data_IF_060221189809
#
_entry.id   IF_060221189809
#
_cell.length_a   1.000
_cell.length_b   1.000
_cell.length_c   1.000
_cell.angle_alpha   90.00
_cell.angle_beta   90.00
_cell.angle_gamma   90.00
#
_symmetry.space_group_name_H-M   'P 1'
#
loop_
_entity.id
_entity.type
_entity.pdbx_description
1 polymer ?
#
# COMPACT_ATOMS: atom_id res chain seq x y z
N UNK A 1 -30.74 4.73 37.29
CA UNK A 1 -30.97 3.90 38.11
C UNK A 1 -29.65 4.18 39.00
N UNK A 2 -29.60 4.82 40.25
CA UNK A 2 -28.76 4.74 41.10
C UNK A 2 -27.03 4.98 40.68
N UNK A 3 -26.42 5.89 41.31
CA UNK A 3 -25.11 6.21 40.90
C UNK A 3 -24.00 5.37 41.91
N UNK A 4 -22.66 5.57 41.72
CA UNK A 4 -21.11 5.47 42.17
C UNK A 4 -21.06 6.51 43.26
N UNK A 5 -19.83 5.45 43.88
CA UNK A 5 -18.79 6.43 44.96
C UNK A 5 -18.92 6.67 46.47
N UNK A 6 -18.23 5.90 47.43
CA UNK A 6 -17.04 6.55 47.88
C UNK A 6 -17.26 6.64 49.35
N UNK A 7 -16.24 6.12 50.22
CA UNK A 7 -15.76 6.04 51.49
C UNK A 7 -16.08 6.86 52.65
N UNK A 8 -15.99 6.24 53.71
CA UNK A 8 -15.44 6.65 55.20
C UNK A 8 -16.18 7.98 56.00
N UNK A 9 -16.24 7.36 57.14
CA UNK A 9 -16.16 7.90 58.37
C UNK A 9 -16.91 7.48 59.70
N UNK A 10 -16.32 6.17 60.27
CA UNK A 10 -16.87 6.03 61.34
C UNK A 10 -16.13 6.80 62.77
N UNK A 11 -16.86 7.61 63.43
CA UNK A 11 -17.03 8.95 63.92
C UNK A 11 -16.58 7.91 64.84
N UNK A 12 -15.45 8.17 65.82
CA UNK A 12 -15.63 7.91 67.37
C UNK A 12 -16.01 8.74 68.73
N UNK A 13 -16.55 8.04 69.19
CA UNK A 13 -17.57 8.58 70.39
C UNK A 13 -16.66 8.70 71.60
N UNK A 14 -16.29 10.06 71.78
CA UNK A 14 -15.71 10.11 72.95
C UNK A 14 -16.62 9.78 74.11
N UNK A 15 -16.88 9.06 74.74
CA UNK A 15 -17.77 9.27 76.18
C UNK A 15 -16.67 9.88 77.28
N UNK A 16 -16.71 10.90 78.22
CA UNK A 16 -15.97 11.39 79.23
C UNK A 16 -16.23 10.49 80.42
N UNK A 17 -15.34 10.02 81.48
CA UNK A 17 -16.39 9.80 82.47
C UNK A 17 -14.92 9.84 83.23
N UNK A 18 -15.32 10.74 84.84
CA UNK A 18 -14.42 11.37 85.45
C UNK A 18 -13.91 10.57 86.34
N UNK A 19 -12.62 11.05 86.59
CA UNK A 19 -11.35 10.32 87.92
C UNK A 19 -12.20 9.50 89.02
N UNK A 20 -12.11 8.27 89.42
CA UNK A 20 -11.64 7.67 90.46
C UNK A 20 -10.60 6.90 90.58
N UNK A 21 -9.74 7.06 91.08
CA UNK A 21 -8.20 6.62 91.08
C UNK A 21 -8.71 5.20 92.11
N UNK A 22 -8.36 4.15 91.78
CA UNK A 22 -7.80 2.87 92.75
C UNK A 22 -7.09 1.81 92.23
N UNK A 23 -6.12 1.60 91.77
CA UNK A 23 -4.93 0.91 91.62
C UNK A 23 -5.12 -0.53 91.06
N UNK A 24 -4.05 -0.50 89.90
CA UNK A 24 -3.56 -2.15 89.73
C UNK A 24 -4.40 -2.86 88.63
N UNK A 25 -3.50 -3.84 87.74
CA UNK A 25 -2.55 -4.61 87.73
C UNK A 25 -2.30 -4.31 86.18
N UNK A 26 -0.73 -3.85 86.00
CA UNK A 26 -0.20 -3.76 84.64
C UNK A 26 0.04 -5.37 83.76
N UNK A 27 0.12 -6.12 84.85
CA UNK A 27 -0.08 -7.20 84.24
C UNK A 27 -1.64 -8.14 83.57
N UNK A 28 -2.49 -7.54 83.99
CA UNK A 28 -3.95 -7.96 83.74
C UNK A 28 -3.81 -7.57 81.98
N UNK A 29 -3.40 -6.29 81.34
CA UNK A 29 -3.23 -5.90 80.52
C UNK A 29 -2.14 -6.13 79.49
N UNK A 30 -0.97 -6.83 80.45
CA UNK A 30 -0.24 -7.50 79.39
C UNK A 30 -0.58 -8.68 79.33
N UNK A 31 -1.36 -9.40 80.32
CA UNK A 31 -1.88 -10.89 80.29
C UNK A 31 -3.03 -11.22 78.68
N UNK A 32 -3.87 -10.02 78.86
CA UNK A 32 -5.00 -9.82 77.46
C UNK A 32 -3.98 -10.13 76.33
N UNK A 33 -2.89 -8.27 76.06
CA UNK A 33 -1.91 -8.88 74.72
C UNK A 33 -1.50 -9.45 74.84
N UNK A 34 -0.80 -10.78 75.47
CA UNK A 34 -0.11 -11.66 75.52
C UNK A 34 -0.64 -13.21 75.12
N UNK A 35 -2.54 -13.04 75.58
CA UNK A 35 -3.85 -14.05 75.34
C UNK A 35 -3.85 -13.69 73.66
N UNK A 36 -4.05 -12.62 73.07
CA UNK A 36 -4.54 -11.82 71.76
C UNK A 36 -2.91 -12.11 70.86
N UNK A 37 -1.84 -12.47 71.34
CA UNK A 37 -0.69 -12.46 70.42
C UNK A 37 -0.75 -14.06 70.65
N UNK A 38 -0.74 -14.78 71.64
CA UNK A 38 -0.98 -16.25 70.86
C UNK A 38 -1.86 -16.80 70.23
N UNK A 39 -3.45 -16.32 70.13
CA UNK A 39 -4.38 -16.52 69.49
C UNK A 39 -3.59 -16.11 67.83
N UNK A 40 -3.22 -15.27 68.09
CA UNK A 40 -2.83 -14.90 66.10
C UNK A 40 -1.26 -15.70 65.74
N UNK A 41 -0.79 -16.32 66.99
CA UNK A 41 0.30 -17.72 66.72
C UNK A 41 -0.25 -19.05 65.90
N UNK A 42 -1.95 -19.12 66.23
CA UNK A 42 -2.21 -20.40 66.15
C UNK A 42 -3.43 -20.17 64.69
N UNK A 43 -3.10 -19.35 64.19
CA UNK A 43 -3.32 -18.86 62.63
C UNK A 43 -3.09 -20.40 61.88
N UNK A 44 -3.76 -21.55 61.96
CA UNK A 44 -3.42 -22.95 60.81
C UNK A 44 -2.47 -22.51 59.66
N UNK A 45 -1.55 -22.67 60.19
CA UNK A 45 -0.54 -22.88 58.92
C UNK A 45 -1.15 -24.25 58.07
N UNK A 46 -1.71 -24.07 57.41
CA UNK A 46 -2.52 -25.41 56.27
C UNK A 46 -1.16 -25.71 55.54
N UNK A 47 -0.50 -26.70 56.45
CA UNK A 47 0.77 -27.07 55.71
C UNK A 47 -0.35 -27.57 54.54
N UNK A 48 0.14 -27.48 52.71
CA UNK A 48 0.04 -27.86 51.90
C UNK A 48 0.51 -29.83 52.01
N UNK A 49 -0.31 -30.55 52.45
CA UNK A 49 -0.65 -32.09 52.50
C UNK A 49 -0.73 -32.44 50.89
N UNK A 50 -0.20 -32.28 50.13
CA UNK A 50 -0.35 -33.26 49.17
C UNK A 50 0.62 -34.01 48.68
N UNK A 51 0.47 -35.05 48.14
CA UNK A 51 1.66 -35.58 47.32
C UNK A 51 1.84 -35.13 46.06
N UNK A 52 3.63 -34.92 46.27
CA UNK A 52 3.86 -33.68 44.92
C UNK A 52 3.38 -34.58 43.59
N UNK A 53 2.48 -34.08 42.99
CA UNK A 53 1.66 -34.57 41.67
C UNK A 53 3.05 -34.06 40.61
N UNK A 54 3.84 -35.21 39.73
CA UNK A 54 4.68 -34.60 38.80
C UNK A 54 4.19 -33.56 37.97
N UNK A 55 4.93 -32.75 37.36
CA UNK A 55 4.32 -32.03 36.15
C UNK A 55 3.92 -32.92 35.10
N UNK A 56 2.79 -32.75 34.39
CA UNK A 56 2.53 -33.25 33.05
C UNK A 56 2.84 -32.12 31.94
N UNK A 57 3.25 -32.69 30.85
CA UNK A 57 3.56 -31.32 29.67
C UNK A 57 2.03 -31.05 29.33
N UNK A 58 1.96 -29.79 28.64
CA UNK A 58 0.78 -29.16 27.99
C UNK A 58 0.64 -30.24 26.55
N UNK A 59 -0.29 -30.07 26.22
CA UNK A 59 -0.59 -30.42 24.46
C UNK A 59 -1.24 -29.17 23.67
N UNK A 60 -0.36 -28.83 22.30
CA UNK A 60 -0.86 -27.91 21.31
C UNK A 60 -2.05 -28.60 20.06
N UNK A 61 -3.01 -27.72 20.21
CA UNK A 61 -3.64 -27.62 18.58
C UNK A 61 -3.62 -26.35 17.53
N UNK A 62 -3.51 -26.75 16.48
CA UNK A 62 -3.37 -25.70 15.08
C UNK A 62 -5.18 -25.76 14.85
N UNK A 63 -5.73 -24.29 14.49
CA UNK A 63 -7.12 -24.09 13.99
C UNK A 63 -6.87 -23.96 13.11
N UNK A 64 -6.81 -24.26 11.36
CA UNK A 64 -6.62 -23.63 10.25
C UNK A 64 -8.27 -23.13 10.15
N UNK A 65 -8.32 -21.92 9.74
CA UNK A 65 -9.76 -21.55 9.76
C UNK A 65 -10.39 -21.69 7.84
N UNK A 66 -9.47 -22.59 7.36
CA UNK A 66 -10.10 -22.89 5.87
C UNK A 66 -10.49 -24.48 5.99
N UNK A 67 -11.65 -24.46 5.88
CA UNK A 67 -12.49 -26.15 5.84
C UNK A 67 -11.72 -27.05 4.81
N UNK A 68 -10.96 -26.62 3.45
CA UNK A 68 -10.37 -26.94 2.70
C UNK A 68 -9.17 -27.56 2.30
N UNK A 69 -8.91 -28.84 2.76
CA UNK A 69 -7.58 -29.41 2.45
C UNK A 69 -7.07 -29.57 1.50
N UNK A 70 -7.24 -28.82 0.61
CA UNK A 70 -6.89 -28.95 -0.47
C UNK A 70 -6.84 -27.67 -1.90
N UNK A 71 -7.55 -26.77 -1.17
CA UNK A 71 -7.53 -25.35 -2.02
C UNK A 71 -6.37 -24.58 -1.75
N UNK A 72 -5.53 -24.58 -2.98
CA UNK A 72 -4.10 -23.67 -2.54
C UNK A 72 -4.37 -22.15 -2.01
N UNK A 73 -3.91 -22.11 -1.46
CA UNK A 73 -3.87 -20.61 -0.46
C UNK A 73 -2.69 -19.96 -0.32
N UNK A 74 -3.24 -18.20 -0.46
CA UNK A 74 -2.18 -17.48 -0.61
C UNK A 74 -1.05 -17.31 0.23
N UNK A 75 -0.08 -16.26 -0.31
CA UNK A 75 1.46 -16.08 0.46
C UNK A 75 1.10 -15.35 1.53
N UNK A 76 -0.40 -15.32 2.30
CA UNK A 76 -0.39 -14.42 3.44
C UNK A 76 -1.41 -15.52 4.11
N UNK A 77 -0.86 -16.26 4.78
CA UNK A 77 -1.30 -16.73 6.15
C UNK A 77 -1.97 -16.79 7.49
N UNK A 78 -3.01 -16.50 7.99
CA UNK A 78 -3.37 -16.32 9.13
C UNK A 78 -3.51 -17.44 9.64
N UNK A 79 -2.63 -18.23 10.50
CA UNK A 79 -2.76 -19.40 11.62
C UNK A 79 -2.89 -18.88 13.15
N UNK A 80 -3.72 -19.63 13.22
CA UNK A 80 -4.55 -20.26 14.85
C UNK A 80 -3.99 -21.12 15.62
N UNK A 81 -3.76 -21.23 16.79
CA UNK A 81 -3.19 -22.25 17.69
C UNK A 81 -3.61 -22.10 19.50
N UNK A 82 -3.74 -23.09 20.55
CA UNK A 82 -4.29 -23.12 21.53
C UNK A 82 -3.31 -24.32 21.84
N UNK A 83 -3.66 -24.35 23.37
CA UNK A 83 -2.65 -25.04 24.17
C UNK A 83 -3.39 -25.49 25.50
N UNK A 84 -3.37 -26.79 25.89
CA UNK A 84 -4.40 -27.38 27.07
C UNK A 84 -2.93 -27.92 27.63
N UNK A 85 -3.20 -27.97 29.18
CA UNK A 85 -2.30 -28.03 30.13
C UNK A 85 -2.68 -29.04 31.35
N UNK A 86 -2.83 -30.25 31.09
CA UNK A 86 -3.73 -30.91 32.06
C UNK A 86 -3.59 -30.94 33.60
N UNK A 87 -2.46 -30.37 34.28
CA UNK A 87 -2.39 -29.54 36.01
C UNK A 87 -2.02 -28.32 36.24
N UNK A 88 -1.65 -27.96 34.64
CA UNK A 88 -1.55 -26.43 35.14
C UNK A 88 -1.94 -25.28 34.20
N UNK A 89 -1.10 -24.42 33.77
CA UNK A 89 -2.10 -23.41 32.28
C UNK A 89 -0.90 -23.22 31.74
N UNK A 90 -1.18 -22.79 30.31
CA UNK A 90 -0.29 -22.87 29.35
C UNK A 90 0.27 -20.96 29.29
N UNK A 91 1.39 -20.77 29.55
CA UNK A 91 2.31 -19.60 29.38
C UNK A 91 2.16 -19.02 28.22
N UNK A 92 2.91 -19.88 27.30
CA UNK A 92 2.76 -19.32 25.74
C UNK A 92 3.48 -20.23 24.77
N UNK A 93 3.64 -20.28 23.85
CA UNK A 93 4.35 -20.77 22.71
C UNK A 93 5.40 -21.00 21.75
N UNK A 94 6.06 -21.86 21.23
CA UNK A 94 6.89 -21.91 20.62
C UNK A 94 6.08 -21.71 19.07
N UNK A 95 7.11 -21.23 17.92
CA UNK A 95 6.29 -21.65 16.64
C UNK A 95 7.64 -21.92 15.54
N UNK A 96 7.42 -22.32 14.46
CA UNK A 96 8.69 -22.36 13.85
C UNK A 96 8.11 -22.84 12.37
N UNK A 97 8.83 -22.42 11.58
CA UNK A 97 8.14 -22.99 9.77
C UNK A 97 9.88 -24.18 9.16
N UNK A 98 10.82 -24.32 10.47
CA UNK A 98 11.76 -25.36 9.83
C UNK A 98 11.19 -27.04 9.83
N UNK A 99 11.68 -27.57 9.31
CA UNK A 99 10.88 -28.96 8.74
C UNK A 99 11.51 -29.65 10.02
N UNK A 100 13.10 -29.25 10.32
CA UNK A 100 13.79 -30.38 11.13
C UNK A 100 14.70 -28.93 12.80
N UNK A 101 13.47 -28.64 12.95
CA UNK A 101 14.22 -27.54 13.70
C UNK A 101 15.02 -27.85 15.04
N UNK A 102 15.82 -27.44 15.16
CA UNK A 102 16.53 -27.19 16.61
C UNK A 102 16.15 -26.02 17.57
N UNK A 103 16.74 -26.12 18.74
CA UNK A 103 16.66 -24.97 19.84
C UNK A 103 16.23 -23.79 19.50
N UNK A 104 17.36 -22.94 18.69
CA UNK A 104 17.58 -21.82 18.08
C UNK A 104 16.69 -21.35 17.00
N UNK A 105 15.91 -22.17 16.35
CA UNK A 105 14.55 -22.02 14.97
C UNK A 105 13.28 -21.54 15.71
N UNK A 106 13.45 -22.00 16.78
CA UNK A 106 11.84 -21.69 17.56
C UNK A 106 11.47 -20.29 18.56
N UNK A 107 10.60 -19.53 17.45
CA UNK A 107 10.57 -17.93 18.00
C UNK A 107 9.73 -18.38 19.51
N UNK A 108 9.61 -17.68 20.48
CA UNK A 108 8.59 -17.57 21.74
C UNK A 108 7.96 -16.26 21.25
N UNK A 109 6.20 -16.72 21.67
CA UNK A 109 5.02 -16.19 21.54
C UNK A 109 4.04 -16.01 22.39
N UNK A 110 3.30 -15.17 23.08
CA UNK A 110 2.52 -15.33 23.96
C UNK A 110 1.00 -15.25 23.48
N UNK A 111 0.69 -14.62 21.74
CA UNK A 111 0.06 -14.77 21.25
C UNK A 111 -0.84 -15.82 20.80
N UNK A 112 -2.05 -16.42 20.31
CA UNK A 112 -2.59 -17.65 20.00
C UNK A 112 -3.58 -17.56 18.44
N UNK A 113 -2.79 -16.40 17.77
CA UNK A 113 -2.38 -16.52 16.10
C UNK A 113 -1.06 -15.11 15.60
N UNK A 114 -1.02 -15.82 14.28
CA UNK A 114 -0.41 -14.63 13.70
C UNK A 114 -0.11 -14.87 12.13
N UNK A 115 -0.46 -13.74 11.41
CA UNK A 115 -0.26 -13.66 10.31
C UNK A 115 0.91 -13.47 9.49
N UNK A 116 1.44 -14.57 8.37
CA UNK A 116 2.48 -14.92 8.05
C UNK A 116 2.76 -14.43 6.57
N UNK A 117 3.83 -13.60 6.17
CA UNK A 117 3.99 -13.57 4.59
C UNK A 117 4.70 -14.88 4.57
N UNK A 118 4.39 -15.69 3.52
CA UNK A 118 5.11 -17.16 3.17
C UNK A 118 5.64 -16.52 2.05
N UNK A 119 7.08 -16.48 1.70
CA UNK A 119 7.46 -16.44 0.38
C UNK A 119 7.37 -17.26 -0.92
N UNK A 120 6.96 -17.43 -1.66
CA UNK A 120 7.23 -17.91 -2.85
C UNK A 120 8.22 -18.17 -3.68
N UNK A 121 8.83 -19.39 -3.58
CA UNK A 121 10.15 -19.54 -3.82
C UNK A 121 10.19 -20.65 -5.30
N UNK A 122 9.78 -19.98 -6.77
CA UNK A 122 8.84 -20.86 -7.50
C UNK A 122 7.67 -20.98 -7.83
N UNK A 123 7.35 -22.03 -8.48
CA UNK A 123 5.51 -21.99 -8.93
C UNK A 123 4.96 -22.99 -7.94
N UNK A 124 5.52 -23.59 -6.77
CA UNK A 124 5.29 -23.97 -5.47
C UNK A 124 6.38 -24.42 -4.30
N UNK A 125 5.39 -24.17 -2.95
CA UNK A 125 6.31 -24.20 -2.00
C UNK A 125 5.22 -24.57 -0.76
N UNK A 126 5.85 -25.95 -0.44
CA UNK A 126 5.42 -26.09 0.79
C UNK A 126 5.81 -26.02 2.25
N UNK A 127 5.26 -25.11 2.62
CA UNK A 127 5.31 -24.74 4.19
C UNK A 127 4.87 -25.56 5.42
N UNK A 128 6.04 -26.02 6.11
CA UNK A 128 5.86 -27.09 7.29
C UNK A 128 5.54 -25.73 8.39
N UNK A 129 4.36 -25.77 9.08
CA UNK A 129 4.32 -24.69 10.28
C UNK A 129 4.38 -25.50 11.79
N UNK A 130 5.13 -25.39 12.51
CA UNK A 130 5.56 -26.16 13.94
C UNK A 130 4.84 -25.04 15.25
N UNK A 131 4.37 -25.97 15.92
CA UNK A 131 3.89 -25.07 17.41
C UNK A 131 4.02 -25.97 18.49
N UNK A 132 4.72 -25.74 19.43
CA UNK A 132 4.18 -26.40 21.01
C UNK A 132 3.94 -25.14 21.60
N UNK A 133 3.33 -25.81 22.96
CA UNK A 133 2.99 -24.78 24.32
C UNK A 133 3.98 -24.77 25.21
N UNK A 134 4.21 -23.89 26.05
CA UNK A 134 5.09 -24.24 27.80
C UNK A 134 4.04 -24.08 28.43
N UNK A 135 4.31 -24.30 29.44
CA UNK A 135 3.41 -24.84 30.58
C UNK A 135 3.58 -23.35 31.70
N UNK A 136 3.23 -23.41 32.89
CA UNK A 136 3.97 -22.70 34.22
C UNK A 136 5.16 -23.56 34.83
N UNK A 137 5.20 -24.42 34.65
CA UNK A 137 6.31 -25.10 35.35
C UNK A 137 7.56 -25.06 34.45
N UNK A 138 7.58 -24.49 33.13
CA UNK A 138 8.37 -24.62 32.18
C UNK A 138 8.59 -25.54 30.89
N UNK A 139 7.68 -26.70 31.35
CA UNK A 139 7.55 -28.16 30.14
C UNK A 139 7.36 -27.95 29.14
N UNK A 140 7.68 -28.07 27.87
CA UNK A 140 6.82 -27.77 26.48
C UNK A 140 6.44 -29.40 26.31
N UNK A 141 5.70 -29.15 25.11
CA UNK A 141 4.98 -30.36 24.82
C UNK A 141 5.83 -31.13 23.92
N UNK A 142 5.83 -31.97 24.18
CA UNK A 142 6.71 -33.18 23.63
C UNK A 142 6.58 -33.39 22.24
N UNK A 143 5.07 -33.01 21.90
CA UNK A 143 4.40 -33.50 20.15
C UNK A 143 3.91 -32.42 19.37
N UNK A 144 5.02 -31.80 19.38
CA UNK A 144 4.21 -30.48 18.55
C UNK A 144 3.37 -30.46 17.20
N UNK A 145 2.66 -29.43 17.57
CA UNK A 145 1.54 -29.53 16.42
C UNK A 145 1.87 -29.30 15.45
N UNK A 146 2.00 -29.88 13.95
CA UNK A 146 2.41 -29.70 12.72
C UNK A 146 1.43 -29.16 11.42
N UNK A 147 1.31 -28.60 10.77
CA UNK A 147 0.41 -28.05 9.36
C UNK A 147 1.01 -28.11 8.66
N UNK A 148 0.96 -28.40 7.48
CA UNK A 148 1.55 -28.48 5.95
C UNK A 148 0.69 -27.37 5.45
N UNK A 149 1.21 -26.26 4.40
CA UNK A 149 0.41 -25.14 3.58
C UNK A 149 1.47 -25.39 2.37
N UNK A 150 0.37 -26.15 1.75
CA UNK A 150 0.58 -26.35 -0.04
C UNK A 150 0.35 -25.00 -0.15
N UNK A 151 1.34 -23.81 -0.82
CA UNK A 151 1.34 -22.73 -1.55
C UNK A 151 1.74 -22.70 -2.99
N UNK A 152 0.25 -22.28 -4.13
CA UNK A 152 1.12 -22.53 -5.64
C UNK A 152 1.12 -21.11 -5.99
N UNK A 153 2.11 -20.77 -6.55
CA UNK A 153 2.26 -19.18 -7.06
C UNK A 153 1.22 -18.87 -8.32
N UNK A 154 0.74 -17.84 -8.44
CA UNK A 154 -0.37 -17.08 -9.41
C UNK A 154 0.71 -16.45 -10.07
N UNK A 155 0.18 -16.19 -11.00
CA UNK A 155 0.94 -15.20 -12.04
C UNK A 155 0.13 -13.73 -12.11
N UNK A 156 1.00 -12.83 -11.87
CA UNK A 156 0.02 -11.49 -11.99
C UNK A 156 -0.67 -11.17 -12.69
N UNK A 157 -1.82 -10.29 -12.84
CA UNK A 157 -2.85 -9.87 -13.87
C UNK A 157 -2.79 -8.10 -14.40
N UNK A 158 -1.98 -7.84 -15.47
CA UNK A 158 -2.06 -6.13 -15.98
C UNK A 158 -3.35 -5.89 -17.16
N UNK A 159 -3.58 -4.69 -16.45
CA UNK A 159 -4.25 -4.22 -17.75
C UNK A 159 -4.25 -2.48 -17.76
N UNK A 160 -4.32 -2.33 -18.98
CA UNK A 160 -4.03 -0.72 -19.33
C UNK A 160 -5.57 -0.05 -18.23
N UNK A 161 -5.26 1.18 -17.81
CA UNK A 161 -6.22 2.06 -16.96
C UNK A 161 -6.96 2.42 -18.12
N UNK A 162 -8.12 2.30 -17.40
CA UNK A 162 -9.42 2.98 -18.38
C UNK A 162 -9.23 4.61 -18.96
N UNK A 163 -9.30 4.32 -20.53
CA UNK A 163 -9.15 6.26 -20.76
C UNK A 163 -7.52 6.37 -21.04
N UNK A 164 -6.52 5.22 -20.82
CA UNK A 164 -4.94 5.22 -21.00
C UNK A 164 -4.77 5.26 -22.65
N UNK A 165 -5.39 5.30 -23.27
CA UNK A 165 -5.44 5.39 -24.94
C UNK A 165 -4.75 6.68 -24.99
N UNK A 166 -3.50 6.24 -26.07
CA UNK A 166 -2.11 7.53 -26.36
C UNK A 166 -2.97 7.97 -27.97
N UNK A 167 -2.79 9.21 -28.09
CA UNK A 167 -3.11 9.57 -29.17
C UNK A 167 -2.16 9.30 -30.57
N UNK A 168 -2.40 9.04 -32.03
CA UNK A 168 -1.51 8.59 -32.66
C UNK A 168 -0.24 9.14 -33.08
N UNK A 169 -0.77 10.67 -32.62
CA UNK A 169 0.88 10.82 -32.76
C UNK A 169 1.31 12.39 -31.29
N UNK A 170 1.87 12.29 -30.83
CA UNK A 170 2.76 12.80 -29.56
C UNK A 170 3.82 13.90 -29.78
N UNK A 171 4.11 14.74 -29.30
CA UNK A 171 5.73 15.01 -29.22
C UNK A 171 6.35 14.13 -28.69
N UNK A 172 7.57 14.13 -28.48
CA UNK A 172 8.85 13.51 -27.15
C UNK A 172 8.39 12.99 -26.27
N UNK A 173 7.17 13.13 -25.87
CA UNK A 173 6.57 12.64 -24.33
C UNK A 173 5.42 12.42 -24.45
N UNK A 174 5.33 11.10 -23.69
CA UNK A 174 4.19 9.89 -23.86
C UNK A 174 4.22 9.12 -22.44
N UNK A 175 2.47 9.41 -21.73
CA UNK A 175 2.47 8.47 -20.33
C UNK A 175 1.83 7.53 -20.54
N UNK A 176 1.58 6.42 -19.82
CA UNK A 176 0.85 5.50 -19.65
C UNK A 176 0.75 5.31 -18.16
N UNK A 177 -0.43 4.64 -18.32
CA UNK A 177 -1.07 4.08 -16.73
C UNK A 177 -1.87 2.82 -16.95
N UNK A 178 -1.40 1.70 -15.96
CA UNK A 178 -2.01 0.58 -15.83
C UNK A 178 -2.53 0.15 -14.28
N UNK A 179 -3.10 -0.72 -14.24
CA UNK A 179 -3.86 -1.84 -13.35
C UNK A 179 -3.17 -3.13 -13.07
N UNK A 180 -2.55 -3.40 -12.08
CA UNK A 180 -2.04 -4.24 -11.80
C UNK A 180 -2.42 -4.89 -10.45
N UNK A 181 -2.43 -6.57 -10.57
CA UNK A 181 -3.32 -7.24 -9.24
C UNK A 181 -2.49 -8.58 -9.42
N UNK A 182 -2.90 -9.37 -8.07
CA UNK A 182 -1.70 -10.13 -7.95
C UNK A 182 -3.16 -11.36 -7.20
N UNK A 183 -3.36 -12.86 -7.79
CA UNK A 183 -4.11 -13.55 -6.61
C UNK A 183 -3.50 -14.08 -5.22
N UNK A 184 -2.33 -13.66 -5.48
CA UNK A 184 -1.73 -14.22 -3.99
C UNK A 184 -1.44 -12.91 -2.94
N UNK A 185 -1.85 -11.94 -3.87
CA UNK A 185 -1.85 -10.46 -2.74
C UNK A 185 -1.31 -9.44 -3.68
N UNK A 186 -1.93 -8.27 -3.92
CA UNK A 186 -1.15 -7.20 -4.87
C UNK A 186 0.22 -7.08 -4.19
N UNK A 187 0.85 -6.63 -2.70
CA UNK A 187 1.69 -7.08 -2.22
C UNK A 187 3.16 -8.20 -2.86
N UNK A 188 2.92 -9.06 -3.52
CA UNK A 188 3.36 -9.90 -4.42
C UNK A 188 4.40 -9.41 -5.78
N UNK A 189 3.39 -8.27 -6.57
CA UNK A 189 3.80 -7.66 -7.43
C UNK A 189 5.67 -7.13 -6.98
N UNK A 190 6.92 -7.35 -7.35
CA UNK A 190 7.82 -7.35 -6.93
C UNK A 190 7.88 -5.88 -7.76
N UNK A 191 7.70 -6.19 -9.46
CA UNK A 191 8.55 -5.26 -10.45
C UNK A 191 7.15 -5.02 -11.71
N UNK A 192 7.29 -3.54 -12.22
CA UNK A 192 6.77 -3.59 -12.98
C UNK A 192 7.60 -3.53 -14.25
N UNK A 193 7.69 -4.28 -15.38
CA UNK A 193 8.79 -4.42 -16.09
C UNK A 193 8.38 -3.23 -17.68
N UNK A 194 9.42 -2.88 -18.24
CA UNK A 194 9.02 -2.08 -19.61
C UNK A 194 10.07 -2.01 -20.78
N UNK A 195 9.81 -2.11 -21.92
CA UNK A 195 10.45 -2.07 -22.85
C UNK A 195 9.87 -0.86 -23.90
N UNK A 196 10.56 -0.43 -24.77
CA UNK A 196 10.24 0.65 -25.82
C UNK A 196 10.84 0.34 -26.96
N UNK A 197 9.81 0.06 -28.10
CA UNK A 197 9.92 -0.33 -29.54
C UNK A 197 10.36 -2.25 -29.69
N UNK A 198 11.36 -2.35 -28.80
CA UNK A 198 11.39 -3.72 -29.18
C UNK A 198 11.02 -4.36 -27.38
N UNK A 199 11.24 -5.85 -27.42
CA UNK A 199 10.84 -7.18 -26.18
C UNK A 199 12.77 -7.35 -25.87
N UNK A 200 13.53 -7.01 -26.43
CA UNK A 200 14.73 -7.38 -25.88
C UNK A 200 15.49 -7.54 -24.80
N UNK A 201 15.35 -5.98 -24.58
CA UNK A 201 16.01 -5.24 -22.89
C UNK A 201 14.49 -4.81 -22.04
N UNK A 202 14.50 -5.19 -20.69
CA UNK A 202 13.48 -4.42 -20.30
C UNK A 202 14.07 -3.65 -19.06
N UNK A 203 13.57 -3.04 -18.90
CA UNK A 203 13.58 -1.76 -17.98
C UNK A 203 12.55 -1.99 -16.66
N UNK A 204 12.98 -1.97 -15.35
CA UNK A 204 12.19 -2.59 -14.06
C UNK A 204 12.33 -1.50 -13.50
N UNK A 205 10.87 -1.56 -12.65
CA UNK A 205 10.06 -0.42 -12.55
C UNK A 205 9.72 -0.71 -10.90
N UNK A 206 9.68 -0.14 -9.20
CA UNK A 206 8.78 -1.30 -8.06
C UNK A 206 7.43 -1.62 -8.68
N UNK A 207 7.02 -2.40 -8.20
CA UNK A 207 6.20 -3.20 -7.93
C UNK A 207 4.66 -2.03 -7.95
N UNK A 208 5.13 -1.55 -6.87
CA UNK A 208 3.60 -0.66 -6.76
C UNK A 208 3.48 0.82 -8.05
N UNK A 209 4.40 1.17 -8.64
CA UNK A 209 4.16 1.90 -9.86
C UNK A 209 3.04 1.22 -10.89
N UNK A 210 2.06 1.94 -10.81
CA UNK A 210 0.87 2.36 -11.54
C UNK A 210 0.57 3.29 -12.83
N UNK A 211 1.89 4.20 -13.04
CA UNK A 211 1.78 5.13 -14.49
C UNK A 211 3.54 5.15 -14.88
N UNK A 212 3.93 5.31 -16.00
CA UNK A 212 5.40 5.70 -16.27
C UNK A 212 5.14 7.31 -17.40
N UNK A 213 5.91 8.09 -17.40
CA UNK A 213 6.14 9.00 -18.30
C UNK A 213 7.28 9.38 -18.92
N UNK A 214 7.59 8.74 -20.07
CA UNK A 214 8.65 8.70 -21.20
C UNK A 214 8.79 9.80 -21.61
N UNK A 215 10.08 10.44 -21.91
CA UNK A 215 10.51 11.75 -22.44
C UNK A 215 11.60 11.31 -23.70
N UNK A 216 12.40 12.08 -24.22
CA UNK A 216 13.34 12.04 -25.24
C UNK A 216 14.45 11.39 -24.80
N UNK A 217 14.84 12.08 -23.49
CA UNK A 217 15.61 10.86 -23.01
C UNK A 217 16.19 9.74 -22.37
N UNK A 218 14.41 9.16 -22.62
CA UNK A 218 14.16 7.38 -22.36
C UNK A 218 14.08 7.05 -23.53
N UNK A 219 14.05 7.85 -24.78
CA UNK A 219 14.33 6.83 -26.00
C UNK A 219 13.02 7.26 -27.26
N UNK A 220 12.15 8.49 -26.51
CA UNK A 220 10.92 8.61 -27.66
C UNK A 220 11.54 9.92 -28.45
N UNK A 221 12.14 9.47 -29.40
CA UNK A 221 12.50 10.47 -30.81
C UNK A 221 11.73 10.74 -31.44
N UNK A 222 12.21 11.13 -32.40
CA UNK A 222 10.91 11.60 -33.98
C UNK A 222 11.45 10.01 -34.35
N UNK A 223 9.89 9.64 -34.64
CA UNK A 223 9.90 8.35 -35.24
C UNK A 223 8.37 7.48 -34.87
N UNK A 224 8.40 6.31 -35.47
CA UNK A 224 7.19 5.21 -34.93
C UNK A 224 8.07 4.50 -33.65
N UNK A 225 6.99 4.14 -32.55
CA UNK A 225 7.32 3.60 -31.11
C UNK A 225 6.15 2.73 -31.03
N UNK A 226 7.00 1.80 -30.29
CA UNK A 226 5.75 0.94 -29.00
C UNK A 226 6.39 0.40 -27.68
N UNK A 227 5.07 0.52 -26.82
CA UNK A 227 5.45 0.17 -25.64
C UNK A 227 4.95 -0.74 -25.49
N UNK A 228 6.05 -1.65 -24.52
CA UNK A 228 5.62 -3.07 -23.98
C UNK A 228 5.77 -3.15 -22.34
N UNK A 229 5.12 -3.62 -21.78
CA UNK A 229 5.05 -4.11 -20.45
C UNK A 229 4.24 -4.91 -19.48
N UNK A 230 4.95 -5.26 -18.23
CA UNK A 230 4.55 -6.58 -17.75
C UNK A 230 4.79 -6.61 -16.45
N UNK A 231 3.96 -6.75 -15.41
CA UNK A 231 4.12 -7.13 -14.06
C UNK A 231 4.93 -8.40 -13.50
N UNK A 232 6.05 -8.41 -12.69
CA UNK A 232 6.60 -9.38 -12.23
C UNK A 232 6.50 -9.62 -10.56
N UNK A 233 6.28 -10.92 -10.38
CA UNK A 233 5.70 -11.23 -8.91
C UNK A 233 7.57 -11.61 -8.16
N UNK A 234 6.98 -11.55 -6.79
CA UNK A 234 8.71 -12.19 -6.09
C UNK A 234 8.79 -13.23 -5.90
N UNK A 235 7.95 -14.26 -6.94
CA UNK A 235 8.40 -15.52 -7.69
C UNK A 235 9.28 -15.74 -8.97
N UNK A 236 9.52 -14.60 -9.72
CA UNK A 236 9.86 -14.22 -10.65
C UNK A 236 8.36 -14.65 -12.31
N UNK A 237 7.08 -15.16 -11.34
CA UNK A 237 6.44 -15.46 -12.63
C UNK A 237 5.71 -14.06 -13.43
N UNK A 238 5.23 -13.72 -14.75
CA UNK A 238 5.00 -12.97 -14.91
C UNK A 238 3.72 -12.42 -15.94
N UNK A 239 3.17 -11.50 -15.79
CA UNK A 239 1.80 -11.46 -16.37
C UNK A 239 1.83 -11.33 -18.32
N UNK A 240 0.70 -11.71 -18.53
CA UNK A 240 -0.14 -11.07 -19.43
C UNK A 240 1.16 -9.59 -20.09
N UNK A 241 1.63 -9.47 -21.55
CA UNK A 241 2.52 -8.50 -22.03
C UNK A 241 1.43 -7.37 -22.35
N UNK A 242 1.61 -6.27 -21.46
CA UNK A 242 0.62 -5.38 -23.03
C UNK A 242 1.37 -4.33 -23.43
N UNK A 243 0.71 -3.90 -24.51
CA UNK A 243 1.25 -3.30 -25.54
C UNK A 243 0.46 -1.73 -26.17
N UNK A 244 1.26 -0.60 -26.00
CA UNK A 244 0.51 0.54 -26.40
C UNK A 244 1.51 0.95 -27.81
N UNK A 245 0.64 1.04 -29.37
CA UNK A 245 -0.66 1.12 -29.36
C UNK A 245 -1.13 -0.41 -28.81
N UNK A 246 -2.32 -0.82 -28.87
CA UNK A 246 -2.89 -2.35 -28.66
C UNK A 246 -2.61 -2.88 -29.63
N UNK A 247 -2.78 -2.77 -31.02
CA UNK A 247 -2.68 -3.34 -32.18
C UNK A 247 -1.67 -3.40 -32.52
N UNK A 248 -0.66 -4.61 -32.89
CA UNK A 248 0.84 -4.78 -33.62
C UNK A 248 0.88 -4.37 -34.49
N UNK A 249 0.28 -4.12 -35.48
CA UNK A 249 0.22 -3.58 -36.52
C UNK A 249 0.33 -1.93 -36.59
N UNK A 250 0.00 -1.33 -35.65
CA UNK A 250 -0.06 0.06 -35.16
C UNK A 250 1.46 0.42 -34.58
N UNK A 251 1.73 1.81 -34.59
CA UNK A 251 2.84 2.45 -33.56
C UNK A 251 2.16 4.17 -33.52
N UNK A 252 2.62 4.35 -32.72
CA UNK A 252 2.41 5.84 -32.34
C UNK A 252 3.28 6.47 -32.84
N UNK A 253 3.60 7.64 -33.19
CA UNK A 253 4.34 8.11 -34.11
C UNK A 253 4.89 9.58 -32.96
N UNK A 254 6.30 9.77 -32.53
CA UNK A 254 6.72 11.08 -31.71
C UNK A 254 7.08 11.81 -32.92
N UNK A 255 6.76 12.94 -33.09
CA UNK A 255 7.43 14.04 -33.63
C UNK A 255 8.16 14.98 -32.32
N UNK A 256 9.28 15.52 -32.86
CA UNK A 256 10.27 16.60 -32.46
C UNK A 256 9.80 18.02 -32.55
N UNK A 257 9.88 18.31 -31.46
CA UNK A 257 9.67 19.49 -31.31
C UNK A 257 10.39 20.80 -32.57
N UNK A 258 9.82 21.38 -32.94
CA UNK A 258 10.31 22.46 -34.02
C UNK A 258 9.83 23.55 -33.08
N UNK A 259 11.39 24.53 -33.62
CA UNK A 259 11.40 25.55 -32.92
C UNK A 259 11.14 25.23 -31.35
N UNK A 260 11.21 26.81 -30.73
CA UNK A 260 10.74 27.60 -29.53
C UNK A 260 9.28 27.46 -28.98
N UNK A 261 8.87 27.90 -30.38
CA UNK A 261 7.12 28.49 -29.83
C UNK A 261 5.91 27.26 -30.22
N UNK A 262 5.27 27.27 -29.72
CA UNK A 262 3.88 25.77 -29.78
C UNK A 262 2.98 26.61 -29.86
N UNK A 263 2.32 26.23 -31.10
CA UNK A 263 0.64 26.53 -31.53
C UNK A 263 -0.39 25.39 -31.17
N UNK A 264 -0.92 25.79 -29.97
CA UNK A 264 -2.30 25.05 -29.75
C UNK A 264 -3.35 25.63 -30.78
N UNK A 265 -3.82 24.09 -30.97
CA UNK A 265 -5.27 24.43 -31.99
C UNK A 265 -5.95 23.84 -30.67
N UNK A 266 -7.06 24.53 -30.56
CA UNK A 266 -8.06 24.07 -29.21
C UNK A 266 -9.37 24.37 -29.99
N UNK A 267 -9.59 24.66 -31.41
CA UNK A 267 -10.84 25.21 -32.18
C UNK A 267 -11.53 24.22 -32.59
N UNK A 268 -12.83 23.04 -32.23
CA UNK A 268 -13.31 21.91 -32.59
C UNK A 268 -13.85 22.61 -33.96
N UNK A 269 -14.74 23.44 -34.23
CA UNK A 269 -15.07 23.47 -35.91
C UNK A 269 -14.49 25.23 -36.80
N UNK A 270 -13.66 24.23 -37.82
CA UNK A 270 -13.25 25.14 -38.78
C UNK A 270 -14.88 25.74 -39.78
N UNK A 271 -14.70 26.73 -40.19
CA UNK A 271 -15.52 27.15 -40.76
C UNK A 271 -15.84 28.47 -41.83
N UNK A 272 -16.21 29.32 -42.75
CA UNK A 272 -16.36 30.66 -43.39
C UNK A 272 -17.12 31.23 -42.28
N UNK A 273 -17.57 30.75 -41.16
CA UNK A 273 -18.11 31.42 -40.19
C UNK A 273 -17.52 31.65 -39.14
N UNK A 274 -16.15 30.73 -38.61
CA UNK A 274 -15.63 31.22 -37.50
C UNK A 274 -14.31 31.99 -38.11
N UNK A 275 -14.07 31.77 -39.06
CA UNK A 275 -13.08 32.55 -40.00
C UNK A 275 -11.86 31.72 -40.34
N UNK A 276 -12.05 30.65 -40.27
CA UNK A 276 -10.03 29.41 -40.23
C UNK A 276 -9.50 30.01 -39.28
N UNK A 277 -9.64 29.78 -38.08
CA UNK A 277 -8.92 30.19 -36.67
C UNK A 277 -7.63 29.43 -36.99
N UNK A 278 -7.69 28.09 -37.61
CA UNK A 278 -6.09 27.65 -37.60
C UNK A 278 -5.25 28.09 -39.00
N UNK A 279 -5.60 28.41 -40.02
CA UNK A 279 -5.17 28.87 -41.03
C UNK A 279 -4.67 30.44 -40.96
N UNK A 280 -5.14 30.87 -39.86
CA UNK A 280 -5.04 32.25 -39.60
C UNK A 280 -3.95 32.16 -38.48
N UNK A 281 -3.70 31.74 -37.65
CA UNK A 281 -2.52 31.50 -36.50
C UNK A 281 -1.81 30.94 -36.83
N UNK A 282 -1.46 29.88 -38.26
CA UNK A 282 -0.45 29.32 -38.61
C UNK A 282 -0.14 30.86 -39.75
N UNK A 283 -0.71 31.08 -40.32
CA UNK A 283 -0.26 32.23 -41.55
C UNK A 283 0.29 33.04 -40.79
N UNK A 284 0.05 33.84 -39.18
CA UNK A 284 0.09 34.95 -38.69
C UNK A 284 1.76 34.62 -37.98
N UNK A 285 2.38 33.04 -37.64
CA UNK A 285 2.97 32.77 -37.08
C UNK A 285 4.05 32.83 -38.26
N UNK A 286 3.50 31.86 -39.29
CA UNK A 286 4.46 32.02 -40.42
C UNK A 286 5.32 33.21 -40.66
N UNK A 287 4.48 34.11 -40.76
CA UNK A 287 4.61 35.54 -40.95
C UNK A 287 5.88 35.77 -40.37
N UNK A 288 5.51 36.04 -38.82
CA UNK A 288 6.34 36.77 -38.34
C UNK A 288 7.48 36.26 -37.57
N UNK A 289 7.35 34.92 -37.47
CA UNK A 289 8.95 33.76 -37.67
C UNK A 289 9.83 33.77 -38.80
N UNK A 290 8.69 34.48 -39.92
CA UNK A 290 10.19 34.35 -40.73
C UNK A 290 10.68 35.19 -41.18
N UNK A 291 10.69 36.71 -40.48
CA UNK A 291 11.83 37.77 -39.59
C UNK A 291 12.67 37.21 -39.19
N UNK A 292 12.65 36.18 -38.67
CA UNK A 292 13.61 35.95 -37.48
C UNK A 292 14.60 34.27 -37.99
N UNK A 293 13.89 34.14 -38.47
CA UNK A 293 14.59 32.45 -39.38
C UNK A 293 13.94 31.54 -38.23
N UNK A 294 13.19 32.10 -37.54
CA UNK A 294 12.96 30.56 -36.00
C UNK A 294 11.45 29.49 -37.22
N UNK A 295 11.43 28.67 -35.87
CA UNK A 295 10.00 27.77 -36.84
C UNK A 295 9.08 27.84 -35.28
N UNK A 296 8.05 27.03 -35.60
CA UNK A 296 7.32 26.46 -34.51
C UNK A 296 6.63 25.29 -34.38
N UNK A 297 6.20 24.43 -33.56
CA UNK A 297 5.63 23.27 -33.52
C UNK A 297 3.86 23.45 -33.61
N UNK A 298 3.06 22.78 -34.56
CA UNK A 298 1.38 22.79 -34.16
C UNK A 298 1.04 21.57 -33.23
N UNK A 299 0.05 21.75 -32.72
CA UNK A 299 -0.16 20.85 -32.05
C UNK A 299 -2.01 21.11 -32.27
N UNK A 300 -2.90 19.97 -32.79
CA UNK A 300 -3.80 19.85 -32.60
C UNK A 300 -4.68 18.94 -31.38
N UNK A 301 -5.07 19.72 -30.44
CA UNK A 301 -5.63 18.97 -29.15
C UNK A 301 -6.75 18.52 -29.47
N UNK A 302 -7.50 19.19 -29.86
CA UNK A 302 -8.74 18.40 -30.60
C UNK A 302 -8.91 16.43 -30.76
N UNK A 303 -7.86 16.71 -31.61
CA UNK A 303 -7.77 14.97 -32.17
C UNK A 303 -6.39 14.74 -31.09
N UNK A 304 -5.24 15.06 -30.78
CA UNK A 304 -4.49 15.01 -30.24
C UNK A 304 -4.01 15.16 -29.02
N UNK A 305 -5.17 14.84 -28.28
CA UNK A 305 -5.13 14.95 -26.73
C UNK A 305 -4.38 13.99 -25.88
N UNK A 306 -3.75 14.22 -25.04
CA UNK A 306 -2.87 13.50 -24.39
C UNK A 306 -4.06 12.34 -23.47
N UNK A 307 -4.02 11.45 -23.11
CA UNK A 307 -5.03 10.58 -21.75
C UNK A 307 -4.56 11.29 -20.18
N UNK A 308 -3.41 12.04 -20.42
CA UNK A 308 -2.57 12.38 -18.92
C UNK A 308 -2.53 13.51 -18.97
N UNK A 309 -2.82 14.51 -17.72
CA UNK A 309 -2.59 16.13 -17.56
C UNK A 309 -0.95 15.95 -17.21
N UNK A 310 -0.30 14.75 -16.62
CA UNK A 310 1.38 14.78 -16.68
C UNK A 310 1.80 15.21 -18.12
N UNK A 311 1.52 13.80 -19.16
CA UNK A 311 1.52 14.44 -20.24
C UNK A 311 1.57 15.28 -20.96
N UNK A 312 0.30 15.99 -21.09
CA UNK A 312 0.21 17.47 -21.13
C UNK A 312 1.27 18.73 -21.12
N UNK A 313 1.51 18.84 -19.04
CA UNK A 313 1.90 19.65 -19.00
C UNK A 313 3.80 19.08 -18.92
N UNK A 314 3.76 18.05 -19.60
CA UNK A 314 5.61 17.91 -19.61
C UNK A 314 5.70 18.24 -21.39
N UNK A 315 4.59 18.40 -21.88
CA UNK A 315 4.68 18.71 -23.56
C UNK A 315 4.78 20.10 -23.60
N UNK A 316 4.16 20.78 -23.13
CA UNK A 316 3.89 22.04 -22.90
C UNK A 316 5.34 22.76 -22.45
N UNK A 317 6.03 21.66 -21.83
CA UNK A 317 7.68 22.34 -20.48
C UNK A 317 8.56 22.04 -21.99
N UNK A 318 8.37 21.33 -23.36
CA UNK A 318 8.91 21.54 -24.18
C UNK A 318 9.69 22.61 -25.20
N UNK A 319 8.71 23.49 -25.00
CA UNK A 319 8.71 24.97 -25.47
C UNK A 319 8.88 26.01 -24.57
N UNK A 320 9.72 27.31 -25.26
CA UNK A 320 9.64 28.21 -24.39
C UNK A 320 8.16 29.66 -24.35
N UNK A 321 7.23 29.36 -25.26
CA UNK A 321 6.76 30.39 -26.00
C UNK A 321 5.23 29.27 -26.45
N UNK A 322 4.39 29.66 -25.81
CA UNK A 322 2.73 29.08 -26.08
C UNK A 322 1.93 29.60 -26.75
N UNK A 323 1.16 29.92 -27.52
CA UNK A 323 0.15 30.42 -27.99
C UNK A 323 -1.18 29.59 -28.42
N UNK A 324 -2.23 29.60 -27.08
CA UNK A 324 -3.21 28.65 -27.35
C UNK A 324 -4.35 29.17 -28.21
N UNK A 325 -5.32 29.23 -28.70
CA UNK A 325 -6.81 29.54 -29.70
C UNK A 325 -7.77 28.63 -29.58
N UNK A 326 -8.38 29.16 -29.08
CA UNK A 326 -9.74 28.13 -28.49
C UNK A 326 -11.15 28.90 -28.87
N UNK A 327 -12.25 27.62 -29.23
CA UNK A 327 -13.44 27.70 -29.03
C UNK A 327 -14.02 27.42 -27.26
N UNK A 328 -13.63 27.08 -26.79
CA UNK A 328 -14.08 26.35 -25.50
C UNK A 328 -14.78 27.38 -24.72
N UNK A 329 -16.12 27.46 -24.06
CA UNK A 329 -16.66 27.62 -23.18
C UNK A 329 -16.95 28.01 -21.81
N UNK A 330 -16.51 26.20 -21.62
CA UNK A 330 -17.24 25.15 -20.84
C UNK A 330 -15.66 25.05 -19.48
N UNK A 331 -16.51 25.35 -18.43
CA UNK A 331 -15.39 25.02 -17.28
C UNK A 331 -15.17 23.26 -17.31
N UNK A 332 -15.88 22.44 -17.75
CA UNK A 332 -16.10 21.07 -17.79
C UNK A 332 -15.15 20.14 -18.27
N UNK A 333 -14.73 21.32 -19.44
CA UNK A 333 -13.85 20.37 -20.60
C UNK A 333 -12.21 19.84 -20.17
N UNK A 334 -11.77 18.80 -20.65
CA UNK A 334 -10.62 18.31 -20.32
C UNK A 334 -9.48 19.02 -20.62
N UNK A 335 -9.66 19.74 -21.92
CA UNK A 335 -8.16 20.56 -21.87
C UNK A 335 -8.36 21.82 -20.96
N UNK A 336 -9.14 22.09 -21.05
CA UNK A 336 -8.78 23.34 -19.74
C UNK A 336 -8.49 22.97 -17.90
N UNK A 337 -9.66 21.74 -18.17
CA UNK A 337 -9.07 21.17 -17.14
C UNK A 337 -7.21 20.67 -16.66
N UNK A 338 -7.02 20.35 -17.55
CA UNK A 338 -5.34 20.13 -18.17
C UNK A 338 -4.74 21.29 -17.59
N UNK A 339 -4.89 22.46 -18.29
CA UNK A 339 -4.44 22.87 -18.52
C UNK A 339 -4.17 23.94 -17.22
N UNK A 340 -5.28 24.07 -16.07
CA UNK A 340 -5.20 24.33 -14.83
C UNK A 340 -4.06 24.02 -14.20
N UNK A 341 -3.48 22.80 -14.41
CA UNK A 341 -2.64 22.33 -13.68
C UNK A 341 -1.13 22.53 -14.57
N UNK A 342 -0.94 22.87 -16.17
CA UNK A 342 -0.27 22.63 -16.71
C UNK A 342 0.92 24.31 -16.67
N UNK A 343 -0.22 25.11 -16.61
CA UNK A 343 -0.10 26.70 -17.27
C UNK A 343 0.64 26.96 -15.96
N UNK A 344 0.10 26.88 -14.42
CA UNK A 344 1.08 26.99 -13.44
C UNK A 344 2.56 26.54 -13.74
N UNK A 345 2.75 25.19 -13.90
CA UNK A 345 3.87 24.67 -13.68
C UNK A 345 5.28 24.92 -14.79
N UNK A 346 4.32 25.17 -15.80
CA UNK A 346 4.83 25.69 -17.17
C UNK A 346 5.05 27.38 -17.02
N UNK A 347 4.77 28.16 -16.24
CA UNK A 347 5.11 29.43 -15.71
C UNK A 347 6.12 29.58 -14.96
N UNK A 348 6.36 28.62 -13.88
CA UNK A 348 7.40 28.22 -13.11
C UNK A 348 9.08 28.47 -13.58
N UNK A 349 8.78 27.54 -14.70
CA UNK A 349 9.89 27.41 -15.42
C UNK A 349 10.01 28.72 -16.43
N UNK A 350 9.39 29.82 -16.60
CA UNK A 350 9.91 30.91 -16.72
C UNK A 350 9.02 31.12 -18.61
N UNK A 351 8.05 30.01 -19.06
CA UNK A 351 7.23 30.02 -20.00
C UNK A 351 6.76 31.28 -20.02
N UNK A 352 6.16 31.29 -21.38
CA UNK A 352 5.29 32.49 -22.10
C UNK A 352 3.83 32.00 -22.31
N UNK A 353 2.80 32.27 -22.34
CA UNK A 353 1.69 31.88 -22.58
C UNK A 353 0.58 32.95 -22.75
N UNK A 354 0.39 33.38 -24.59
CA UNK A 354 -0.84 33.80 -25.27
C UNK A 354 -1.67 32.94 -25.12
N UNK A 355 -2.44 33.13 -24.49
CA UNK A 355 -4.52 32.31 -24.72
C UNK A 355 -5.24 33.41 -25.27
N UNK A 356 -6.10 32.86 -26.65
CA UNK A 356 -7.18 33.53 -26.79
C UNK A 356 -7.93 32.90 -26.86
N UNK A 357 -9.71 33.22 -26.39
CA UNK A 357 -10.61 32.49 -26.20
C UNK A 357 -11.63 33.36 -27.08
N UNK A 358 -12.59 32.92 -28.28
CA UNK A 358 -13.66 33.36 -28.74
C UNK A 358 -14.73 33.64 -27.45
N UNK A 359 -15.16 34.36 -27.37
CA UNK A 359 -16.55 34.84 -26.73
C UNK A 359 -17.34 35.01 -27.60
N UNK A 360 -18.58 33.93 -27.31
CA UNK A 360 -19.57 33.96 -28.19
C UNK A 360 -20.76 34.81 -28.16
N UNK A 361 -20.89 35.13 -29.63
CA UNK A 361 -21.72 36.58 -29.39
C UNK A 361 -23.15 36.42 -29.42
N UNK A 362 -23.84 36.24 -28.06
CA UNK A 362 -24.85 36.24 -27.69
C UNK A 362 -25.90 35.19 -28.28
#
# INVERSE_FOLDING_TARGET
MIPLRVFLSCKQYALDMNKRNLYSNSWMKIFFFLLFLLIFLWSCEEKITGEFNPNIPPETFIFVQSEDTLNFTQSVQTIYWDGRDPDGFVTGFYYTFEENPQPQDWIFTTERSETFPLVITGQDTIYTFQVKAVDNLGAEDPTPARQLFPIVNSAPEISWAAGSVIPDTTFTVASFSWVASDPDGDSTIASIEYSLDDTSNWVSLPGDKRSLTLREADGITEGDHALYLRAVDIAGAKSNMLRMPENPSQFWYAKSPRGRYLLIDDYAVESSISGFPDAYYQGLLDSLLALTGDDYSYWNIEEEFPSSATQFTETLKLFDRIIWYTDIITQTDEHFIAAQIAIPEFRQQGGKLIYTVQFNTG
#
